data_IF_886500220992
#
_entry.id   IF_886500220992
#
_cell.length_a   1.000
_cell.length_b   1.000
_cell.length_c   1.000
_cell.angle_alpha   90.00
_cell.angle_beta   90.00
_cell.angle_gamma   90.00
#
_symmetry.space_group_name_H-M   'P 1'
#
loop_
_entity.id
_entity.type
_entity.pdbx_description
1 polymer ?
#
# COMPACT_ATOMS: atom_id res chain seq x y z
N UNK A 1 14.06 -12.04 -20.58
CA UNK A 1 13.12 -10.54 -20.04
C UNK A 1 13.61 -10.38 -18.15
N UNK A 2 14.26 -8.71 -18.29
CA UNK A 2 14.03 -8.77 -17.18
C UNK A 2 13.41 -8.06 -16.19
N UNK A 3 13.00 -8.58 -15.15
CA UNK A 3 11.72 -7.93 -14.07
C UNK A 3 12.49 -6.34 -13.54
N UNK A 4 11.74 -5.09 -13.20
CA UNK A 4 11.83 -4.43 -12.71
C UNK A 4 11.33 -3.60 -11.51
N UNK A 5 10.44 -4.36 -11.25
CA UNK A 5 9.66 -4.14 -10.05
C UNK A 5 8.41 -4.17 -10.14
N UNK A 6 7.03 -4.64 -9.30
CA UNK A 6 6.18 -3.84 -8.93
C UNK A 6 5.60 -2.61 -9.57
N UNK A 7 4.71 -2.46 -10.94
CA UNK A 7 4.16 -1.23 -11.23
C UNK A 7 3.26 -0.56 -10.14
N UNK A 8 2.25 -1.37 -10.13
CA UNK A 8 0.88 -0.88 -9.59
C UNK A 8 0.29 -1.70 -9.03
N UNK A 9 -0.42 -1.63 -7.69
CA UNK A 9 -1.26 -2.87 -7.08
C UNK A 9 -2.76 -2.41 -7.05
N UNK A 10 -3.36 -3.24 -7.66
CA UNK A 10 -5.22 -3.03 -7.79
C UNK A 10 -5.96 -3.59 -6.67
N UNK A 11 -6.59 -2.99 -5.29
CA UNK A 11 -7.52 -3.53 -4.85
C UNK A 11 -8.89 -3.23 -4.65
N UNK A 12 -9.39 -3.70 -3.87
CA UNK A 12 -10.67 -3.40 -3.68
C UNK A 12 -11.51 -2.92 -2.49
N UNK A 13 -11.99 -1.59 -2.61
CA UNK A 13 -12.80 -1.42 -1.48
C UNK A 13 -14.39 -0.68 -1.26
N UNK A 14 -15.60 -1.19 -0.38
CA UNK A 14 -16.59 -1.10 -0.50
C UNK A 14 -16.94 0.77 -0.31
N UNK A 15 -16.11 1.24 0.18
CA UNK A 15 -16.24 2.79 0.54
C UNK A 15 -15.21 3.84 0.32
N UNK A 16 -15.30 4.35 -1.12
CA UNK A 16 -14.07 5.30 -1.65
C UNK A 16 -13.45 6.19 -0.35
N UNK A 17 -14.80 7.05 0.01
CA UNK A 17 -14.39 8.24 0.68
C UNK A 17 -13.48 7.86 2.56
N UNK A 18 -13.95 6.61 2.73
CA UNK A 18 -13.34 5.96 3.75
C UNK A 18 -11.27 5.60 3.51
N UNK A 19 -11.81 5.00 2.19
CA UNK A 19 -10.48 4.82 1.76
C UNK A 19 -9.77 5.75 1.38
N UNK A 20 -10.65 7.03 0.89
CA UNK A 20 -9.28 8.45 0.48
C UNK A 20 -8.57 8.75 2.32
N UNK A 21 -9.60 8.68 2.86
CA UNK A 21 -9.23 9.51 4.52
C UNK A 21 -8.26 8.58 5.33
N UNK A 22 -8.04 7.17 4.66
CA UNK A 22 -7.01 6.36 5.25
C UNK A 22 -5.87 6.84 4.07
N UNK A 23 -5.66 6.51 2.63
CA UNK A 23 -4.69 6.76 2.17
C UNK A 23 -3.63 7.47 2.18
N UNK A 24 -4.63 8.62 1.71
CA UNK A 24 -4.46 10.41 1.86
C UNK A 24 -4.14 10.92 2.92
N UNK A 25 -5.20 10.84 3.90
CA UNK A 25 -5.09 11.41 5.13
C UNK A 25 -4.32 10.62 5.96
N UNK A 26 -4.36 9.28 6.17
CA UNK A 26 -3.55 8.57 7.66
C UNK A 26 -1.90 8.27 6.92
N UNK A 27 -1.58 7.68 5.25
CA UNK A 27 -0.60 7.01 5.17
C UNK A 27 0.19 8.32 4.17
N UNK A 28 -0.49 9.09 3.95
CA UNK A 28 0.18 10.32 3.92
C UNK A 28 0.74 10.06 1.97
N UNK A 29 0.06 9.37 1.19
CA UNK A 29 0.29 9.48 -0.24
C UNK A 29 -0.59 10.28 -0.90
N UNK A 30 -0.50 10.66 -2.29
CA UNK A 30 -1.66 11.57 -2.70
C UNK A 30 -2.32 10.70 -3.69
N UNK A 31 -3.83 11.48 -3.67
CA UNK A 31 -4.40 10.36 -4.80
C UNK A 31 -4.41 11.56 -5.74
N UNK A 32 -4.05 11.04 -6.68
CA UNK A 32 -3.21 10.96 -8.43
C UNK A 32 -4.55 11.60 -9.28
N UNK A 33 -5.57 10.60 -8.76
CA UNK A 33 -6.51 10.31 -9.91
C UNK A 33 -8.03 10.08 -9.03
N UNK A 34 -9.06 10.17 -9.29
CA UNK A 34 -10.10 9.36 -9.00
C UNK A 34 -11.05 9.83 -10.08
N UNK A 35 -11.38 8.92 -11.01
CA UNK A 35 -12.37 8.38 -12.37
C UNK A 35 -13.11 7.09 -11.95
N UNK A 36 -13.89 6.79 -12.98
CA UNK A 36 -14.39 5.27 -12.91
C UNK A 36 -13.76 3.96 -13.77
N UNK A 37 -14.61 3.03 -13.28
CA UNK A 37 -14.07 1.72 -14.37
C UNK A 37 -14.63 1.86 -16.13
N UNK A 38 -13.65 1.73 -16.38
CA UNK A 38 -13.91 1.66 -18.08
C UNK A 38 -15.15 0.47 -18.53
N UNK A 39 -14.66 -0.60 -17.96
CA UNK A 39 -16.07 -1.81 -18.27
C UNK A 39 -17.39 -1.21 -16.93
N UNK A 40 -17.32 -0.71 -16.04
CA UNK A 40 -18.74 -0.47 -15.00
C UNK A 40 -18.13 0.94 -14.91
N UNK A 41 -18.89 2.25 -15.60
CA UNK A 41 -19.24 3.30 -15.06
C UNK A 41 -19.84 4.19 -13.73
N UNK A 42 -20.20 3.08 -13.45
CA UNK A 42 -20.70 3.30 -11.99
C UNK A 42 -20.26 2.66 -10.59
N UNK A 43 -18.53 2.53 -11.19
CA UNK A 43 -17.59 1.91 -9.92
C UNK A 43 -16.26 3.43 -10.23
N UNK A 44 -16.22 3.62 -9.21
CA UNK A 44 -14.71 4.60 -8.83
C UNK A 44 -14.12 3.44 -9.10
N UNK A 45 -12.73 4.42 -9.74
CA UNK A 45 -11.43 4.07 -9.53
C UNK A 45 -10.57 5.18 -9.02
N UNK A 46 -9.98 4.83 -8.16
CA UNK A 46 -8.80 5.99 -7.36
C UNK A 46 -7.23 5.15 -7.27
N UNK A 47 -6.77 6.20 -7.51
CA UNK A 47 -5.29 5.74 -7.55
C UNK A 47 -4.21 6.86 -6.53
N UNK A 48 -3.50 6.07 -5.71
CA UNK A 48 -2.78 6.90 -4.76
C UNK A 48 -0.99 5.79 -4.97
N UNK A 49 -0.48 7.44 -5.04
CA UNK A 49 1.05 7.13 -5.45
C UNK A 49 1.86 8.28 -4.41
N UNK A 50 3.32 8.44 -4.94
CA UNK A 50 3.64 9.45 -4.72
C UNK A 50 3.74 10.93 -5.39
N UNK A 51 4.42 11.98 -5.12
CA UNK A 51 3.82 12.80 -5.78
C UNK A 51 3.31 13.20 -7.40
N UNK A 52 4.51 11.95 -8.42
CA UNK A 52 4.42 12.22 -9.72
C UNK A 52 3.20 11.00 -9.86
N UNK A 53 2.88 10.25 -9.27
CA UNK A 53 1.93 9.03 -9.83
C UNK A 53 3.05 8.06 -10.41
N UNK A 54 3.85 7.68 -9.88
CA UNK A 54 4.93 6.74 -10.87
C UNK A 54 4.80 5.27 -10.60
N UNK A 55 5.00 4.36 -11.35
CA UNK A 55 5.48 2.99 -10.97
C UNK A 55 6.17 2.82 -10.20
N UNK A 56 5.68 1.47 -9.25
CA UNK A 56 6.48 1.40 -8.33
C UNK A 56 5.79 2.11 -6.57
N UNK A 57 4.91 3.04 -6.85
CA UNK A 57 3.97 3.16 -5.63
C UNK A 57 2.67 3.61 -6.21
N UNK A 58 1.88 3.51 -7.53
CA UNK A 58 0.79 3.38 -7.70
C UNK A 58 -0.15 2.71 -7.02
N UNK A 59 -1.04 2.54 -5.81
CA UNK A 59 -1.84 1.85 -5.12
C UNK A 59 -3.52 2.07 -5.98
N UNK A 60 -4.05 1.34 -6.63
CA UNK A 60 -5.23 1.89 -6.79
C UNK A 60 -6.42 0.64 -6.52
N UNK A 61 -7.43 1.64 -6.31
CA UNK A 61 -9.02 0.66 -5.60
C UNK A 61 -10.30 0.92 -7.02
N UNK A 62 -10.71 -0.01 -6.71
CA UNK A 62 -12.09 0.19 -7.33
C UNK A 62 -12.99 0.08 -6.34
N UNK A 63 -14.24 0.65 -6.31
CA UNK A 63 -15.10 0.68 -5.20
C UNK A 63 -16.44 0.13 -5.79
N UNK A 64 -16.45 -1.14 -4.85
CA UNK A 64 -17.42 -1.85 -5.03
C UNK A 64 -18.87 -1.66 -4.19
N UNK A 65 -19.72 -0.99 -3.50
CA UNK A 65 -20.38 -0.41 -2.25
C UNK A 65 -21.18 -1.68 -1.94
N UNK A 66 -20.99 -1.86 -0.79
CA UNK A 66 -21.73 -3.31 0.03
C UNK A 66 -20.73 -4.74 -0.32
N UNK A 67 -20.11 -4.82 -1.01
CA UNK A 67 -19.42 -5.75 -1.09
C UNK A 67 -19.07 -6.45 0.11
N UNK A 68 -19.20 -7.75 0.64
CA UNK A 68 -18.26 -8.10 2.29
C UNK A 68 -16.94 -8.24 1.84
N UNK A 69 -16.31 -7.88 3.48
CA UNK A 69 -14.75 -8.26 3.31
C UNK A 69 -14.46 -9.95 2.87
N UNK A 70 -13.18 -9.63 2.16
CA UNK A 70 -12.67 -10.44 1.79
C UNK A 70 -11.79 -11.56 2.48
N UNK A 71 -11.65 -12.60 1.69
CA UNK A 71 -10.92 -13.69 3.27
C UNK A 71 -9.86 -14.19 2.40
N UNK A 72 -8.28 -13.72 3.16
CA UNK A 72 -7.45 -14.00 1.98
C UNK A 72 -6.86 -15.72 1.86
N UNK A 73 -6.69 -16.01 1.01
CA UNK A 73 -6.43 -17.65 0.83
C UNK A 73 -5.26 -18.22 -0.39
N UNK A 74 -5.22 -18.92 -0.75
CA UNK A 74 -4.36 -19.29 -1.90
C UNK A 74 -4.40 -18.37 -3.31
N UNK A 75 -3.35 -18.15 -3.78
CA UNK A 75 -3.57 -17.08 -4.94
C UNK A 75 -3.58 -16.05 -4.66
N UNK A 76 -3.84 -15.57 -3.49
CA UNK A 76 -4.49 -14.04 -3.52
C UNK A 76 -2.99 -13.69 -2.50
N UNK A 77 -3.07 -11.81 -3.07
CA UNK A 77 -1.92 -11.02 -2.26
C UNK A 77 -3.00 -10.47 -0.87
N UNK A 78 -2.25 -11.23 -0.01
CA UNK A 78 -2.58 -10.70 1.24
C UNK A 78 -1.97 -9.27 2.10
N UNK A 79 -0.72 -9.02 2.09
CA UNK A 79 -0.14 -7.84 2.72
C UNK A 79 0.82 -7.50 1.38
N UNK A 80 0.97 -5.94 1.73
CA UNK A 80 1.90 -5.05 0.48
C UNK A 80 2.45 -4.23 1.69
N UNK A 81 4.18 -4.07 1.09
CA UNK A 81 5.05 -4.30 1.67
C UNK A 81 5.71 -3.09 1.30
N UNK A 82 5.29 -1.61 2.06
CA UNK A 82 5.88 -0.41 1.72
C UNK A 82 7.63 -0.15 1.76
N UNK A 83 8.23 0.51 1.70
CA UNK A 83 9.41 1.08 1.48
C UNK A 83 9.75 2.21 3.18
N UNK A 84 10.42 2.61 4.19
CA UNK A 84 10.66 3.79 4.62
C UNK A 84 12.31 3.51 4.90
N UNK A 85 12.71 4.94 5.15
CA UNK A 85 14.30 5.27 5.46
C UNK A 85 15.01 4.32 6.58
N UNK A 86 13.94 4.36 7.44
CA UNK A 86 14.87 4.17 8.89
C UNK A 86 14.23 3.12 10.00
N UNK A 87 14.75 3.21 11.24
CA UNK A 87 13.79 2.82 12.27
C UNK A 87 13.31 3.92 12.95
N UNK A 88 13.55 5.75 12.85
CA UNK A 88 12.78 6.25 13.09
C UNK A 88 11.48 6.51 12.41
N UNK A 89 11.77 6.02 11.19
CA UNK A 89 10.38 6.36 10.28
C UNK A 89 9.34 5.33 11.03
N UNK A 90 9.98 4.31 11.24
CA UNK A 90 8.77 3.19 12.08
C UNK A 90 8.39 3.50 13.37
N UNK A 91 8.92 4.45 13.80
CA UNK A 91 9.06 5.18 15.10
C UNK A 91 7.66 6.32 14.88
N UNK A 92 8.27 6.76 13.95
CA UNK A 92 6.92 7.81 13.79
C UNK A 92 5.63 7.08 12.89
N UNK A 93 5.95 6.10 12.32
CA UNK A 93 4.58 5.57 11.90
C UNK A 93 3.86 4.88 13.07
N UNK A 94 4.39 4.61 13.77
CA UNK A 94 3.81 3.58 15.23
C UNK A 94 2.78 3.97 15.63
N UNK A 95 3.71 5.87 16.04
CA UNK A 95 3.49 6.97 17.01
C UNK A 95 1.88 7.42 16.10
N UNK A 96 2.05 7.67 15.06
CA UNK A 96 0.82 8.07 13.67
C UNK A 96 -0.27 7.40 13.85
N UNK A 97 -0.31 5.68 13.28
CA UNK A 97 -0.97 4.59 13.46
C UNK A 97 -1.46 5.15 15.06
N UNK A 98 -1.28 4.75 15.75
CA UNK A 98 -1.68 4.92 17.43
C UNK A 98 -3.07 6.09 17.44
N UNK A 99 -2.61 7.09 16.84
CA UNK A 99 -3.07 8.41 17.18
C UNK A 99 -4.32 8.23 16.33
N UNK A 100 -4.19 7.79 15.80
CA UNK A 100 -5.41 6.96 14.57
C UNK A 100 -6.25 6.17 15.06
N UNK A 101 -5.81 5.56 16.32
CA UNK A 101 -6.71 3.90 16.67
C UNK A 101 -6.13 2.86 15.80
N UNK A 102 -5.11 2.88 14.98
CA UNK A 102 -5.18 1.99 14.01
C UNK A 102 -3.80 1.34 15.04
N UNK A 103 -4.05 -0.33 15.32
CA UNK A 103 -3.50 -1.21 15.83
C UNK A 103 -2.05 -1.64 15.15
N UNK A 104 -0.75 -1.56 15.68
CA UNK A 104 0.55 -2.05 14.79
C UNK A 104 1.13 -3.10 15.70
N UNK A 105 1.77 -4.29 14.99
CA UNK A 105 2.87 -5.01 15.63
C UNK A 105 4.06 -4.65 14.87
N UNK A 106 5.06 -4.38 15.90
CA UNK A 106 6.45 -4.61 15.36
C UNK A 106 7.17 -6.22 14.98
N UNK A 107 8.10 -6.22 14.06
CA UNK A 107 7.93 -7.70 13.28
C UNK A 107 9.23 -7.59 12.28
N UNK A 108 10.56 -7.50 13.28
CA UNK A 108 12.07 -7.33 13.03
C UNK A 108 12.34 -5.94 12.90
N UNK A 109 12.46 -5.68 11.80
CA UNK A 109 12.87 -4.05 10.85
C UNK A 109 11.78 -3.62 10.17
N UNK A 110 10.45 -4.17 10.79
CA UNK A 110 9.01 -3.63 10.02
C UNK A 110 7.86 -3.17 10.96
N UNK A 111 6.37 -2.70 10.54
CA UNK A 111 5.97 -2.22 11.62
C UNK A 111 4.54 -2.93 10.41
N UNK A 112 4.18 -3.64 10.81
CA UNK A 112 2.53 -4.39 10.73
C UNK A 112 1.26 -3.73 11.15
N UNK A 113 0.15 -3.29 9.88
CA UNK A 113 -1.01 -2.97 10.44
C UNK A 113 -2.08 -3.16 9.25
N UNK A 114 -3.36 -2.99 9.55
CA UNK A 114 -4.23 -3.29 8.68
C UNK A 114 -5.12 -1.83 8.27
N UNK A 115 -5.63 -1.68 7.04
CA UNK A 115 -6.60 -0.53 6.70
C UNK A 115 -7.96 -0.96 7.13
N UNK A 116 -8.37 0.06 6.95
CA UNK A 116 -9.97 -0.40 7.84
C UNK A 116 -10.89 -1.38 7.11
N UNK A 117 -10.54 -1.86 6.36
CA UNK A 117 -11.41 -3.31 5.90
C UNK A 117 -10.21 -4.33 5.74
N UNK A 118 -8.97 -4.25 6.06
CA UNK A 118 -8.39 -5.29 6.85
C UNK A 118 -7.49 -5.22 5.54
N UNK A 119 -7.22 -4.79 4.87
CA UNK A 119 -5.47 -5.21 3.62
C UNK A 119 -4.86 -4.98 4.60
N UNK A 120 -3.87 -6.27 4.28
CA UNK A 120 -2.90 -6.00 5.51
C UNK A 120 -1.46 -5.13 4.71
N UNK A 121 -0.85 -4.36 5.97
CA UNK A 121 0.30 -3.23 5.49
C UNK A 121 1.52 -3.69 6.13
N UNK A 122 2.92 -3.21 5.62
CA UNK A 122 3.93 -3.83 6.50
C UNK A 122 4.90 -2.29 5.90
N UNK A 123 5.42 -2.00 7.20
CA UNK A 123 6.67 -0.44 6.53
C UNK A 123 7.78 -1.57 7.04
N UNK A 124 8.42 -1.33 6.06
CA UNK A 124 10.13 -1.91 5.78
C UNK A 124 10.92 -1.25 5.81
N UNK A 125 12.34 -0.88 6.76
CA UNK A 125 13.28 -0.33 6.97
C UNK A 125 14.28 -1.11 5.29
N UNK A 126 14.78 -0.64 4.36
CA UNK A 126 15.01 -1.24 3.12
C UNK A 126 16.02 -0.37 3.16
N UNK A 127 17.26 -0.96 2.11
CA UNK A 127 18.61 0.06 1.99
C UNK A 127 18.37 -0.30 0.23
N UNK A 128 17.89 0.22 -0.79
CA UNK A 128 18.30 -0.04 -2.02
C UNK A 128 18.77 1.01 -2.47
N UNK A 129 18.83 1.44 -4.07
CA UNK A 129 19.67 2.26 -4.63
C UNK A 129 18.30 2.37 -5.52
N UNK A 130 17.36 2.26 -5.29
CA UNK A 130 16.21 3.15 -6.07
C UNK A 130 16.05 4.22 -5.73
N UNK A 131 15.97 5.31 -5.79
CA UNK A 131 15.43 6.57 -6.10
C UNK A 131 13.91 6.66 -4.84
N UNK A 132 13.76 7.26 -4.14
CA UNK A 132 12.65 7.05 -3.07
C UNK A 132 11.26 7.97 -3.99
N UNK A 133 10.25 7.31 -4.02
CA UNK A 133 9.13 7.49 -4.72
C UNK A 133 8.01 8.13 -3.03
N UNK A 134 8.09 9.82 -2.74
CA UNK A 134 7.68 10.19 -1.73
C UNK A 134 6.66 10.84 -2.45
N UNK A 135 5.25 11.32 -2.05
CA UNK A 135 4.29 12.12 -1.57
C UNK A 135 4.68 13.37 -0.67
N UNK A 136 4.31 14.37 -1.45
CA UNK A 136 3.70 15.83 -0.57
C UNK A 136 2.77 15.54 0.55
N UNK A 137 3.14 15.45 2.02
CA UNK A 137 2.04 15.57 3.21
C UNK A 137 1.91 16.38 3.72
N UNK A 138 1.32 17.27 4.88
CA UNK A 138 1.77 17.97 5.77
C UNK A 138 2.52 17.76 6.81
N UNK A 139 1.37 16.80 6.93
CA UNK A 139 1.93 15.82 8.32
C UNK A 139 2.66 14.53 8.81
N UNK A 140 3.53 14.97 7.25
CA UNK A 140 4.48 13.45 7.07
C UNK A 140 5.81 14.25 6.68
N UNK A 141 6.89 13.96 7.50
CA UNK A 141 8.24 14.83 6.57
C UNK A 141 9.11 13.84 5.61
N UNK A 142 9.20 14.42 4.65
CA UNK A 142 9.77 13.59 3.59
C UNK A 142 10.89 12.76 3.82
N UNK A 143 11.43 12.67 4.58
CA UNK A 143 12.71 11.87 5.50
C UNK A 143 11.59 10.43 6.13
N UNK A 144 10.45 10.79 6.62
CA UNK A 144 9.89 9.57 7.33
C UNK A 144 8.67 9.01 6.37
N UNK A 145 8.96 9.70 5.02
CA UNK A 145 7.85 9.35 4.40
C UNK A 145 7.51 7.54 3.61
N UNK A 146 6.51 7.42 3.30
CA UNK A 146 6.56 6.07 2.13
C UNK A 146 7.69 6.17 1.66
N UNK A 147 8.73 5.40 1.01
CA UNK A 147 9.67 5.67 -0.56
C UNK A 147 8.74 4.37 -1.46
N UNK A 148 7.45 4.16 -1.63
CA UNK A 148 7.08 3.14 -2.72
C UNK A 148 7.50 1.73 -2.29
N UNK A 149 6.64 0.58 -3.10
CA UNK A 149 6.61 -0.46 -3.00
C UNK A 149 8.11 -1.51 -2.73
N UNK A 150 7.67 -2.11 -2.15
CA UNK A 150 9.28 -3.40 -1.55
C UNK A 150 8.95 -4.69 -2.02
N UNK A 151 7.51 -5.34 -1.61
CA UNK A 151 6.73 -6.26 -1.94
C UNK A 151 5.76 -6.47 -1.91
N UNK A 152 5.16 -7.58 -2.30
CA UNK A 152 3.81 -8.26 -1.69
C UNK A 152 3.94 -9.31 -1.40
N UNK A 153 2.98 -10.05 -0.55
CA UNK A 153 3.16 -10.91 -0.08
C UNK A 153 2.22 -11.67 -0.51
N UNK A 154 1.69 -13.21 -0.61
CA UNK A 154 0.65 -14.09 -1.33
C UNK A 154 0.96 -15.11 -1.02
N UNK A 155 -0.29 -16.05 -0.39
CA UNK A 155 -0.61 -17.37 -0.24
C UNK A 155 -0.54 -18.11 -1.49
N UNK A 156 0.76 -19.41 -1.05
CA UNK A 156 0.82 -20.30 -2.14
C UNK A 156 0.90 -21.78 -1.81
N UNK A 157 0.31 -22.29 -1.90
CA UNK A 157 0.33 -24.17 -2.03
C UNK A 157 1.90 -24.47 -2.78
N UNK A 158 2.15 -24.09 -3.48
CA UNK A 158 3.07 -24.12 -4.35
C UNK A 158 4.37 -22.85 -5.21
N UNK A 159 4.72 -22.16 -3.73
CA UNK A 159 6.01 -21.06 -4.01
C UNK A 159 6.94 -21.29 -5.06
N UNK A 160 7.58 -22.81 -4.63
CA UNK A 160 8.69 -22.98 -5.80
C UNK A 160 7.86 -22.95 -7.37
N UNK A 161 7.50 -23.07 -7.49
CA UNK A 161 6.47 -22.88 -8.80
C UNK A 161 6.86 -21.62 -9.46
N UNK A 162 6.91 -21.15 -8.60
CA UNK A 162 6.77 -19.43 -9.74
C UNK A 162 8.72 -19.21 -9.74
N UNK A 163 9.47 -19.58 -9.11
CA UNK A 163 10.98 -19.50 -8.84
C UNK A 163 11.95 -19.32 -10.12
N UNK A 164 11.22 -19.81 -11.25
CA UNK A 164 11.50 -19.62 -12.45
C UNK A 164 11.43 -18.66 -12.89
N UNK A 165 10.26 -17.64 -12.68
CA UNK A 165 9.82 -16.65 -13.09
C UNK A 165 10.55 -15.44 -12.63
N UNK A 166 10.93 -15.72 -11.48
CA UNK A 166 11.05 -14.36 -10.74
C UNK A 166 12.65 -14.98 -10.31
#
# INVERSE_FOLDING_TARGET
>A
MKLEGIHHITAITADAQSNVDFYAGVMGLRLVKKTVNQDNPTVYHLFFADENGSAGSDLTFFEFPGVPPGRAGEGDVHRIVWRVASDSALDFWEGRLAAKGISTERAGRGLRFADPEGLAHELAVVEVSDEPLVADHPEVPAELALRGFHAVCAYSSAPGASTTLL
#
